data_IF_456413216122
#
_entry.id   IF_456413216122
#
_cell.length_a   1.000
_cell.length_b   1.000
_cell.length_c   1.000
_cell.angle_alpha   90.00
_cell.angle_beta   90.00
_cell.angle_gamma   90.00
#
_symmetry.space_group_name_H-M   'P 1'
#
loop_
_entity.id
_entity.type
_entity.pdbx_description
1 polymer ?
#
# COMPACT_ATOMS: atom_id res chain seq x y z
N UNK A 1 -2.53 -56.98 24.41
CA UNK A 1 -1.54 -56.57 23.98
C UNK A 1 -2.13 -55.48 23.04
N UNK A 2 -2.04 -54.30 23.47
CA UNK A 2 -2.46 -53.28 22.57
C UNK A 2 -0.88 -52.64 21.68
N UNK A 3 -1.62 -52.53 20.38
CA UNK A 3 -0.79 -52.29 19.59
C UNK A 3 -0.69 -50.65 18.84
N UNK A 4 0.21 -49.93 19.78
CA UNK A 4 -0.36 -48.57 19.17
C UNK A 4 0.27 -48.21 18.22
N UNK A 5 -0.51 -47.72 17.12
CA UNK A 5 -0.35 -47.36 15.62
C UNK A 5 0.23 -45.90 15.94
N UNK A 6 1.18 -45.72 15.48
CA UNK A 6 2.49 -45.00 15.58
C UNK A 6 1.97 -43.99 14.20
N UNK A 7 1.45 -43.10 13.85
CA UNK A 7 0.85 -42.01 12.82
C UNK A 7 2.39 -40.95 13.07
N UNK A 8 3.10 -41.47 11.94
CA UNK A 8 3.92 -40.83 11.77
C UNK A 8 3.19 -39.36 10.48
N UNK A 9 3.63 -38.32 10.91
CA UNK A 9 2.81 -37.42 10.02
C UNK A 9 4.28 -37.00 9.27
N UNK A 10 3.61 -37.58 8.07
CA UNK A 10 5.06 -36.72 7.02
C UNK A 10 5.25 -35.23 7.05
N UNK A 11 6.08 -34.56 7.41
CA UNK A 11 6.27 -33.53 7.08
C UNK A 11 6.27 -33.51 5.28
N UNK A 12 5.26 -32.72 4.76
CA UNK A 12 5.37 -32.45 3.45
C UNK A 12 6.12 -31.48 3.21
N UNK A 13 7.82 -31.86 2.99
CA UNK A 13 8.88 -31.01 2.42
C UNK A 13 8.28 -30.08 1.13
N UNK A 14 7.85 -29.14 1.10
CA UNK A 14 7.39 -28.11 0.14
C UNK A 14 8.65 -27.85 -0.71
N UNK A 15 8.73 -28.29 -1.73
CA UNK A 15 10.33 -28.07 -2.24
C UNK A 15 10.88 -27.25 -2.10
N UNK A 16 11.95 -26.98 -2.23
CA UNK A 16 12.54 -26.09 -1.94
C UNK A 16 12.83 -24.47 -2.97
N UNK A 17 12.79 -23.35 -3.14
CA UNK A 17 13.03 -22.53 -3.87
C UNK A 17 14.17 -22.77 -4.31
N UNK A 18 14.73 -22.77 -5.54
CA UNK A 18 16.63 -22.45 -5.67
C UNK A 18 16.94 -21.18 -5.70
N UNK A 19 17.18 -20.49 -4.48
CA UNK A 19 17.04 -19.25 -3.91
C UNK A 19 18.60 -18.83 -4.49
N UNK A 20 18.96 -19.92 -4.91
CA UNK A 20 20.48 -19.34 -5.71
C UNK A 20 20.12 -18.47 -7.12
N UNK A 21 18.86 -18.71 -7.43
CA UNK A 21 18.55 -18.23 -9.13
C UNK A 21 17.70 -17.24 -8.77
N UNK A 22 18.21 -15.85 -8.40
CA UNK A 22 16.63 -15.12 -8.19
C UNK A 22 16.97 -13.99 -9.87
N UNK A 23 15.68 -13.70 -10.04
CA UNK A 23 15.84 -12.75 -11.16
C UNK A 23 14.77 -11.25 -10.66
N UNK A 24 15.34 -10.45 -11.31
CA UNK A 24 14.31 -8.99 -11.05
C UNK A 24 12.72 -9.04 -11.64
N UNK A 25 11.50 -9.14 -10.50
CA UNK A 25 10.18 -9.33 -10.84
C UNK A 25 9.64 -7.48 -10.35
N UNK A 26 9.36 -6.88 -11.24
CA UNK A 26 9.01 -5.63 -11.08
C UNK A 26 7.10 -5.40 -10.87
N UNK A 27 7.30 -4.50 -9.58
CA UNK A 27 5.44 -4.09 -9.60
C UNK A 27 5.54 -2.67 -10.14
N UNK A 28 4.80 -2.26 -10.88
CA UNK A 28 4.28 -0.88 -11.49
C UNK A 28 2.94 -0.63 -10.91
N UNK A 29 3.13 0.58 -9.82
CA UNK A 29 1.31 0.83 -9.47
C UNK A 29 1.28 2.40 -10.09
N UNK A 30 -0.09 2.19 -10.94
CA UNK A 30 -0.31 3.10 -12.24
C UNK A 30 -1.67 3.87 -11.31
N UNK A 31 -1.15 5.29 -10.66
CA UNK A 31 -2.24 5.62 -10.07
C UNK A 31 -2.98 6.51 -10.71
N UNK A 32 -4.64 6.42 -10.91
CA UNK A 32 -6.03 6.64 -11.35
C UNK A 32 -6.65 7.31 -10.36
N UNK A 33 -7.67 8.02 -11.03
CA UNK A 33 -8.81 8.45 -10.37
C UNK A 33 -9.40 8.41 -10.67
N UNK A 34 -10.78 6.52 -10.69
CA UNK A 34 -12.10 6.59 -11.55
C UNK A 34 -11.44 6.37 -13.12
N UNK A 35 -11.40 6.39 -14.00
CA UNK A 35 -11.31 6.31 -15.63
C UNK A 35 -9.85 6.95 -16.06
N UNK A 36 -9.38 8.37 -15.31
CA UNK A 36 -8.66 9.15 -15.77
C UNK A 36 -7.00 8.68 -14.87
N UNK A 37 -5.99 9.08 -15.38
CA UNK A 37 -5.00 9.50 -14.83
C UNK A 37 -4.70 10.31 -13.97
N UNK A 38 -3.64 9.97 -12.58
CA UNK A 38 -3.80 10.87 -11.77
C UNK A 38 -2.66 12.27 -12.51
N UNK A 39 -3.41 13.09 -12.16
CA UNK A 39 -2.88 14.67 -11.95
C UNK A 39 -3.23 15.23 -10.98
N UNK A 40 -1.50 15.62 -10.24
CA UNK A 40 -1.71 16.04 -9.18
C UNK A 40 -2.05 18.08 -9.58
N UNK A 41 -2.17 18.48 -8.56
CA UNK A 41 -2.27 19.91 -8.25
C UNK A 41 -3.03 20.71 -9.55
N UNK A 42 -3.94 19.70 -10.08
CA UNK A 42 -5.17 20.32 -11.47
C UNK A 42 -6.27 21.29 -10.54
N UNK A 43 -6.70 22.53 -10.71
CA UNK A 43 -7.50 23.27 -10.32
C UNK A 43 -8.53 23.33 -10.90
N UNK A 44 -8.14 22.68 -12.52
CA UNK A 44 -9.41 23.47 -13.55
C UNK A 44 -9.99 21.91 -13.82
N UNK A 45 -9.31 21.08 -14.01
CA UNK A 45 -9.94 19.60 -14.33
C UNK A 45 -10.70 18.54 -12.77
N UNK A 46 -11.55 19.35 -12.13
CA UNK A 46 -11.27 18.63 -10.78
C UNK A 46 -12.31 16.95 -11.14
N UNK A 47 -11.74 16.66 -10.37
CA UNK A 47 -12.39 14.71 -9.77
C UNK A 47 -14.04 15.40 -9.04
N UNK A 48 -14.67 13.67 -9.44
CA UNK A 48 -16.10 14.32 -8.92
C UNK A 48 -16.10 12.60 -8.04
N UNK A 49 -16.51 12.79 -6.82
CA UNK A 49 -16.71 11.46 -5.94
C UNK A 49 -18.29 11.30 -6.21
N UNK A 50 -18.62 9.84 -5.38
CA UNK A 50 -20.12 9.61 -5.54
C UNK A 50 -21.25 10.37 -4.60
N UNK A 51 -20.84 11.12 -3.95
CA UNK A 51 -21.47 12.40 -2.80
C UNK A 51 -21.49 13.80 -4.14
N UNK A 52 -21.08 13.83 -5.19
CA UNK A 52 -20.99 14.61 -6.13
C UNK A 52 -20.33 15.78 -5.62
N UNK A 53 -19.04 15.38 -4.98
CA UNK A 53 -18.13 16.80 -4.61
C UNK A 53 -16.91 16.48 -5.69
N UNK A 54 -16.83 18.15 -6.35
CA UNK A 54 -15.63 18.37 -6.79
C UNK A 54 -14.07 18.34 -5.81
N UNK A 55 -13.18 17.51 -6.63
CA UNK A 55 -11.90 17.91 -5.32
C UNK A 55 -11.00 17.39 -6.51
N UNK A 56 -9.42 18.11 -6.12
CA UNK A 56 -7.95 18.46 -6.60
C UNK A 56 -7.53 16.96 -5.37
N UNK A 57 -6.06 16.65 -5.97
CA UNK A 57 -5.39 16.06 -5.15
C UNK A 57 -3.74 16.97 -5.01
N UNK A 58 -3.42 17.23 -4.15
CA UNK A 58 -2.23 17.63 -3.78
C UNK A 58 -0.87 17.15 -3.16
N UNK A 59 -1.22 15.96 -2.61
CA UNK A 59 -0.18 14.87 -1.91
C UNK A 59 -0.64 13.53 -2.36
N UNK A 60 0.10 12.63 -2.58
CA UNK A 60 -0.08 10.98 -2.50
C UNK A 60 1.10 10.07 -2.18
N UNK A 61 0.86 9.66 -1.27
CA UNK A 61 2.09 8.53 -0.63
C UNK A 61 1.51 7.40 -0.31
N UNK A 62 2.01 6.53 -0.10
CA UNK A 62 1.72 5.16 0.22
C UNK A 62 3.03 4.10 0.51
N UNK A 63 3.07 3.40 1.57
CA UNK A 63 3.66 2.14 1.62
C UNK A 63 2.99 0.96 1.33
N UNK A 64 4.12 0.29 0.31
CA UNK A 64 3.78 -1.09 -0.14
C UNK A 64 5.30 -2.00 0.31
N UNK A 65 4.21 -2.88 1.44
CA UNK A 65 5.77 -3.77 1.90
C UNK A 65 5.12 -5.36 2.11
N UNK A 66 6.03 -5.83 2.24
CA UNK A 66 5.96 -7.96 2.88
C UNK A 66 4.86 -8.67 1.30
N UNK A 67 5.91 -8.19 0.57
CA UNK A 67 5.59 -8.76 -0.94
C UNK A 67 5.90 -10.28 -1.09
N UNK A 68 4.95 -10.80 -1.14
CA UNK A 68 4.75 -12.37 -1.71
C UNK A 68 4.24 -12.79 -2.59
N UNK A 69 4.45 -13.94 -3.40
CA UNK A 69 4.65 -14.61 -5.00
C UNK A 69 4.28 -15.93 -4.52
N UNK A 70 3.15 -16.35 -5.52
CA UNK A 70 2.21 -17.92 -5.08
C UNK A 70 2.47 -18.05 -6.83
N UNK A 71 3.18 -19.37 -7.31
CA UNK A 71 3.31 -19.81 -8.30
C UNK A 71 2.32 -20.59 -9.20
N UNK A 72 2.03 -20.51 -10.41
CA UNK A 72 1.31 -21.84 -11.04
C UNK A 72 1.02 -23.17 -10.23
N UNK A 73 2.08 -23.53 -9.79
CA UNK A 73 1.92 -24.91 -8.68
C UNK A 73 1.42 -24.58 -7.55
N UNK A 74 1.23 -23.42 -6.80
CA UNK A 74 0.83 -23.22 -5.53
C UNK A 74 1.79 -22.88 -4.58
N UNK A 75 3.34 -22.74 -5.15
CA UNK A 75 4.42 -22.42 -3.82
C UNK A 75 4.41 -21.45 -3.46
N UNK A 76 4.49 -20.91 -2.65
CA UNK A 76 4.82 -19.02 -2.64
C UNK A 76 6.14 -19.08 -1.93
N UNK A 77 6.42 -18.28 -2.43
CA UNK A 77 7.55 -17.14 -1.95
C UNK A 77 8.02 -16.09 -1.31
N UNK A 78 8.30 -15.82 0.22
CA UNK A 78 7.94 -14.26 0.65
C UNK A 78 9.12 -13.88 0.28
N UNK A 79 9.50 -12.85 -0.54
CA UNK A 79 10.79 -11.75 -0.52
C UNK A 79 11.27 -10.93 0.79
N UNK A 80 12.32 -10.94 1.32
CA UNK A 80 13.28 -10.97 2.07
C UNK A 80 12.57 -9.91 2.70
N UNK A 81 12.41 -9.55 3.94
CA UNK A 81 11.94 -8.30 4.61
C UNK A 81 12.71 -7.17 4.56
N UNK A 82 13.37 -6.89 4.73
CA UNK A 82 14.84 -5.97 4.52
C UNK A 82 14.65 -5.28 2.71
N UNK A 83 14.15 -6.19 1.75
CA UNK A 83 14.12 -5.86 0.32
C UNK A 83 12.65 -5.57 -0.10
N UNK A 84 11.62 -5.37 0.86
CA UNK A 84 10.16 -5.39 0.53
C UNK A 84 9.53 -4.23 1.46
N UNK A 85 10.21 -3.18 1.07
CA UNK A 85 9.46 -2.16 1.52
C UNK A 85 9.45 -0.95 0.63
N UNK A 86 8.54 -0.38 0.28
CA UNK A 86 8.52 0.47 -0.77
C UNK A 86 7.44 2.18 -0.76
N UNK A 87 8.00 3.14 -0.56
CA UNK A 87 7.45 4.45 -0.35
C UNK A 87 6.89 4.83 -2.15
N UNK A 88 5.52 4.54 -2.15
CA UNK A 88 5.00 4.91 -3.93
C UNK A 88 4.62 6.46 -3.68
N UNK A 89 5.00 7.71 -4.42
CA UNK A 89 4.82 8.87 -4.36
C UNK A 89 3.68 9.91 -5.43
N UNK A 90 3.21 10.33 -5.94
CA UNK A 90 2.11 10.86 -6.65
C UNK A 90 2.98 11.59 -7.36
N UNK A 91 3.92 12.24 -6.54
CA UNK A 91 4.66 13.68 -7.36
C UNK A 91 5.88 12.89 -7.87
N UNK A 92 6.70 11.84 -7.21
CA UNK A 92 7.66 10.99 -8.14
C UNK A 92 7.37 9.81 -8.97
N UNK A 93 7.22 9.58 -10.12
CA UNK A 93 6.92 8.87 -11.01
C UNK A 93 7.98 8.03 -10.80
N UNK A 94 9.06 7.95 -10.61
CA UNK A 94 10.32 6.61 -10.47
C UNK A 94 9.85 5.90 -9.30
N UNK A 95 9.10 6.29 -8.14
CA UNK A 95 8.38 5.72 -7.28
C UNK A 95 7.54 4.60 -7.40
N UNK A 96 6.90 4.88 -8.84
CA UNK A 96 5.65 3.64 -8.83
C UNK A 96 6.27 2.33 -9.08
N UNK A 97 7.76 2.28 -9.33
CA UNK A 97 8.16 0.64 -9.71
C UNK A 97 8.67 0.50 -8.18
N UNK A 98 7.85 -0.93 -7.22
CA UNK A 98 8.66 -2.02 -6.49
C UNK A 98 9.05 -3.29 -7.22
N UNK A 99 10.82 -3.30 -7.02
CA UNK A 99 11.88 -3.49 -7.37
C UNK A 99 11.95 -4.95 -6.50
N UNK A 100 12.08 -6.18 -6.76
CA UNK A 100 11.97 -7.21 -5.85
C UNK A 100 12.41 -8.14 -6.68
N UNK A 101 13.60 -9.10 -6.12
CA UNK A 101 14.45 -10.27 -6.57
C UNK A 101 13.46 -11.62 -5.91
N UNK A 102 13.20 -12.54 -6.96
CA UNK A 102 12.44 -13.94 -6.46
C UNK A 102 13.08 -14.64 -7.44
N UNK A 103 12.90 -16.10 -6.94
CA UNK A 103 13.41 -17.32 -7.92
C UNK A 103 12.65 -17.10 -8.87
N UNK A 104 13.38 -17.95 -10.04
CA UNK A 104 12.70 -18.41 -11.18
C UNK A 104 11.37 -19.20 -10.90
N UNK A 105 10.72 -18.40 -12.07
CA UNK A 105 9.03 -19.18 -11.83
C UNK A 105 7.87 -18.74 -12.91
N UNK A 106 7.16 -19.03 -12.90
CA UNK A 106 5.95 -18.40 -13.30
C UNK A 106 4.85 -18.33 -12.12
N UNK A 107 4.42 -17.15 -11.81
CA UNK A 107 3.50 -16.89 -10.88
C UNK A 107 2.15 -16.20 -10.86
N UNK A 108 1.27 -16.81 -10.23
CA UNK A 108 0.22 -16.69 -10.74
C UNK A 108 -0.86 -15.94 -9.59
N UNK A 109 -0.15 -15.36 -8.38
CA UNK A 109 -0.62 -14.77 -7.28
C UNK A 109 0.06 -13.93 -6.83
N UNK A 110 0.47 -12.59 -6.59
CA UNK A 110 0.75 -11.42 -5.90
C UNK A 110 0.53 -10.96 -4.51
N UNK A 111 0.63 -11.32 -3.53
CA UNK A 111 0.17 -10.25 -2.18
C UNK A 111 1.50 -9.12 -1.50
N UNK A 112 0.63 -8.14 -1.11
CA UNK A 112 1.52 -7.45 -0.25
C UNK A 112 0.39 -6.60 0.45
N UNK A 113 1.33 -6.15 1.79
CA UNK A 113 1.02 -5.25 2.82
C UNK A 113 0.93 -4.14 2.14
N UNK A 114 -0.53 -2.91 2.53
CA UNK A 114 -0.26 -1.88 2.18
C UNK A 114 -0.13 -1.32 4.09
N UNK A 115 1.04 -0.84 4.07
CA UNK A 115 1.40 -0.41 5.50
C UNK A 115 2.69 -0.55 5.71
N UNK A 116 3.20 -0.71 7.04
CA UNK A 116 4.45 -0.87 7.62
C UNK A 116 3.80 -1.75 9.21
N UNK A 117 4.49 -3.25 8.79
CA UNK A 117 3.98 -4.15 9.74
C UNK A 117 4.77 -3.63 11.32
N UNK A 118 4.35 -4.25 12.60
CA UNK A 118 4.38 -3.62 13.74
C UNK A 118 5.64 -4.20 13.97
N UNK A 119 6.61 -5.12 13.83
CA UNK A 119 8.03 -5.16 13.60
C UNK A 119 8.79 -4.03 13.22
N UNK A 120 8.14 -3.73 12.30
CA UNK A 120 9.10 -2.20 11.60
C UNK A 120 9.07 -1.17 12.79
N UNK A 121 7.31 -0.97 12.58
CA UNK A 121 6.95 0.17 13.00
C UNK A 121 7.52 0.19 14.78
N UNK A 122 7.61 -0.49 15.45
CA UNK A 122 8.59 -0.95 17.13
C UNK A 122 9.93 -0.96 16.80
N UNK A 123 10.37 -0.89 15.82
CA UNK A 123 12.17 -1.02 15.37
C UNK A 123 12.52 0.35 16.49
N UNK A 124 14.03 0.35 16.54
CA UNK A 124 14.34 1.15 17.05
C UNK A 124 14.64 2.37 16.16
N UNK A 125 14.46 3.69 16.21
CA UNK A 125 14.80 4.24 15.05
C UNK A 125 15.82 4.94 14.43
N UNK A 126 16.81 4.23 14.92
CA UNK A 126 17.96 4.26 14.49
C UNK A 126 18.71 3.42 13.75
N UNK A 127 17.76 2.42 13.73
CA UNK A 127 17.85 1.09 12.90
C UNK A 127 16.68 0.84 11.42
N UNK A 128 16.10 1.90 11.14
CA UNK A 128 15.47 2.41 10.50
C UNK A 128 16.19 3.27 9.62
N UNK A 129 16.06 2.38 7.68
CA UNK A 129 16.92 2.84 6.87
C UNK A 129 16.08 2.99 5.60
N UNK A 130 16.53 3.40 4.61
CA UNK A 130 15.92 4.11 3.51
C UNK A 130 14.50 4.68 3.58
N UNK A 131 13.41 3.86 2.81
CA UNK A 131 12.23 4.60 3.28
C UNK A 131 11.41 4.65 4.24
N UNK A 132 11.96 3.84 5.27
CA UNK A 132 11.46 3.62 6.55
C UNK A 132 12.18 4.56 7.63
N UNK A 133 13.32 5.52 7.10
CA UNK A 133 13.81 6.61 7.86
C UNK A 133 12.93 7.51 8.05
N UNK A 134 12.75 7.90 9.10
CA UNK A 134 11.50 9.54 9.60
C UNK A 134 12.07 10.07 8.73
N UNK A 135 13.44 10.67 8.89
CA UNK A 135 13.48 11.70 8.14
C UNK A 135 13.76 11.39 6.79
N UNK A 136 13.42 10.64 6.14
CA UNK A 136 13.11 10.25 4.57
C UNK A 136 12.00 11.48 3.86
N UNK A 137 12.50 11.62 2.89
CA UNK A 137 11.71 12.98 1.92
C UNK A 137 11.84 14.08 2.84
N UNK A 138 12.06 14.35 4.01
CA UNK A 138 12.33 15.93 4.38
C UNK A 138 12.39 16.32 5.28
N UNK A 139 12.32 15.57 6.46
CA UNK A 139 12.97 15.16 8.46
C UNK A 139 11.48 15.08 9.11
N UNK A 140 11.28 15.35 10.19
CA UNK A 140 10.39 15.03 11.05
C UNK A 140 9.35 15.59 10.88
N UNK A 141 8.91 16.90 10.23
CA UNK A 141 7.92 18.14 10.74
C UNK A 141 7.06 17.69 9.60
N UNK A 142 6.22 16.71 9.59
CA UNK A 142 4.89 17.16 8.43
C UNK A 142 5.11 17.28 6.91
N UNK A 143 6.35 16.76 6.20
CA UNK A 143 6.07 16.56 4.88
C UNK A 143 6.45 14.69 4.77
N UNK A 144 6.91 13.76 6.03
CA UNK A 144 7.11 12.93 5.97
C UNK A 144 5.66 11.86 6.17
N UNK A 145 6.28 10.64 6.10
CA UNK A 145 5.51 9.34 6.38
C UNK A 145 5.05 8.70 7.54
N UNK A 146 5.75 9.26 9.04
CA UNK A 146 5.82 8.97 10.32
C UNK A 146 5.43 10.13 11.41
N UNK A 147 4.72 9.49 12.60
CA UNK A 147 4.59 10.51 13.34
C UNK A 147 5.24 10.31 14.59
N UNK A 148 5.72 11.15 14.66
CA UNK A 148 6.87 10.84 16.25
C UNK A 148 6.24 10.56 17.61
N UNK A 149 4.69 10.53 17.22
CA UNK A 149 4.42 10.23 18.60
C UNK A 149 3.08 8.70 18.85
N UNK A 150 3.80 8.05 18.99
CA UNK A 150 3.32 6.62 19.43
C UNK A 150 2.04 5.85 18.33
N UNK A 151 2.09 6.37 17.10
CA UNK A 151 1.57 6.22 16.12
C UNK A 151 2.18 5.17 14.98
N UNK A 152 2.99 5.11 14.58
CA UNK A 152 4.37 5.04 13.97
C UNK A 152 3.93 5.63 12.71
N UNK A 153 4.01 4.37 11.58
CA UNK A 153 4.02 5.33 10.34
C UNK A 153 2.49 5.71 9.34
N UNK A 154 2.30 6.83 8.92
CA UNK A 154 1.66 7.00 7.71
C UNK A 154 1.42 5.65 6.69
N UNK A 155 0.27 5.04 6.76
CA UNK A 155 0.31 4.17 5.61
C UNK A 155 -0.23 4.60 4.35
N UNK A 156 -0.76 5.34 4.29
CA UNK A 156 -1.67 5.99 3.03
C UNK A 156 -1.72 7.83 3.64
N UNK A 157 -1.06 8.86 2.52
CA UNK A 157 -1.45 10.14 2.72
C UNK A 157 -1.72 10.52 1.96
N UNK A 158 -2.89 10.98 2.15
CA UNK A 158 -3.60 11.72 0.49
C UNK A 158 -4.39 12.94 1.08
N UNK A 159 -3.69 13.95 -0.13
CA UNK A 159 -4.18 15.25 0.84
C UNK A 159 -4.74 16.04 -0.70
N UNK A 160 -5.86 17.34 -1.02
CA UNK A 160 -6.43 17.84 -1.66
C UNK A 160 -7.15 18.56 -1.27
N UNK A 161 -7.65 19.56 -2.26
CA UNK A 161 -8.69 20.35 -2.27
C UNK A 161 -10.14 19.99 -2.67
N UNK A 162 -11.03 20.28 -2.16
CA UNK A 162 -12.68 20.14 -2.43
C UNK A 162 -13.52 21.53 -1.83
N UNK A 163 -14.24 22.51 -2.80
CA UNK A 163 -14.51 22.94 -2.30
C UNK A 163 -15.64 23.74 -1.18
N UNK A 164 -15.86 22.29 -1.48
CA UNK A 164 -17.31 21.78 -0.24
C UNK A 164 -16.98 22.09 0.59
N UNK A 165 -15.48 21.72 1.27
CA UNK A 165 -15.18 22.34 2.63
C UNK A 165 -15.28 23.78 3.26
N UNK A 166 -16.34 24.13 3.28
CA UNK A 166 -16.48 25.11 4.17
C UNK A 166 -15.76 25.79 5.28
N UNK A 167 -14.73 26.92 4.73
CA UNK A 167 -13.72 27.40 5.51
C UNK A 167 -13.00 26.62 7.01
N UNK A 168 -12.16 26.43 7.44
CA UNK A 168 -11.44 26.66 8.31
C UNK A 168 -11.74 25.33 9.07
N UNK A 169 -11.63 24.29 8.96
CA UNK A 169 -11.43 22.78 9.80
C UNK A 169 -10.39 23.10 10.56
N UNK A 170 -9.48 24.07 11.13
CA UNK A 170 -8.71 24.20 12.02
C UNK A 170 -8.30 25.88 12.47
N UNK A 171 -9.01 26.73 12.06
CA UNK A 171 -8.89 28.00 11.91
C UNK A 171 -7.67 28.79 11.40
N UNK A 172 -6.89 27.78 10.45
CA UNK A 172 -6.00 28.24 9.42
C UNK A 172 -6.47 28.82 8.36
N UNK A 173 -6.56 29.92 7.93
CA UNK A 173 -7.12 30.94 6.82
C UNK A 173 -6.55 30.38 5.25
N UNK A 174 -5.24 29.95 5.44
CA UNK A 174 -4.21 29.50 4.55
C UNK A 174 -4.36 27.83 3.98
N UNK A 175 -5.29 27.46 4.76
CA UNK A 175 -5.92 26.05 4.46
C UNK A 175 -7.45 25.73 3.90
N UNK A 176 -7.77 26.51 3.42
CA UNK A 176 -9.50 26.54 2.83
C UNK A 176 -9.94 25.74 1.91
N UNK A 177 -10.33 25.25 2.07
CA UNK A 177 -11.34 23.52 1.35
C UNK A 177 -10.01 22.54 1.28
N UNK A 178 -9.12 22.16 2.25
CA UNK A 178 -7.84 21.05 2.27
C UNK A 178 -8.90 19.87 2.68
N UNK A 179 -8.77 18.85 2.48
CA UNK A 179 -8.90 17.28 2.93
C UNK A 179 -7.89 17.08 3.62
N UNK A 180 -7.50 16.34 4.39
CA UNK A 180 -5.89 15.36 4.55
C UNK A 180 -6.65 13.86 5.04
N UNK A 181 -6.23 13.04 4.51
CA UNK A 181 -6.27 11.41 4.64
C UNK A 181 -5.25 11.08 5.32
N UNK A 182 -4.53 10.94 6.44
CA UNK A 182 -3.23 10.30 7.02
C UNK A 182 -3.42 8.74 7.50
N UNK A 183 -3.50 7.99 6.81
CA UNK A 183 -4.32 6.50 7.44
C UNK A 183 -2.70 5.62 7.83
N UNK A 184 -2.82 5.63 9.40
CA UNK A 184 -1.94 4.62 9.58
C UNK A 184 -2.39 3.98 10.98
N UNK A 185 -1.27 3.26 11.67
CA UNK A 185 -1.69 2.64 12.87
C UNK A 185 -1.73 1.03 13.01
N UNK A 186 -0.74 0.30 13.31
CA UNK A 186 -0.36 -0.98 13.37
C UNK A 186 -0.69 -1.76 14.50
N UNK A 187 -1.34 -1.28 15.19
CA UNK A 187 -2.48 -1.88 16.30
C UNK A 187 -2.05 -1.99 17.92
N UNK A 188 -0.87 -0.77 17.85
CA UNK A 188 0.01 -0.49 19.21
C UNK A 188 0.98 -0.48 19.55
N UNK A 189 2.04 -0.14 20.33
CA UNK A 189 3.21 -0.69 21.00
C UNK A 189 3.52 -0.95 22.61
N UNK A 190 3.07 -0.53 23.00
CA UNK A 190 2.70 -0.67 24.56
C UNK A 190 1.29 -1.17 25.16
N UNK A 191 0.11 -0.70 23.98
CA UNK A 191 -1.51 -1.50 24.16
C UNK A 191 -1.51 -1.19 22.97
N UNK A 192 -2.68 -2.08 22.91
CA UNK A 192 -3.22 -2.18 21.59
C UNK A 192 -4.10 -0.68 20.85
N UNK A 193 -4.30 -0.35 20.05
CA UNK A 193 -4.81 0.79 19.11
C UNK A 193 -5.42 0.18 18.22
N UNK A 194 -5.66 0.80 16.98
CA UNK A 194 -6.57 0.63 15.61
C UNK A 194 -5.26 0.03 14.65
N UNK A 195 -5.36 -0.68 14.13
CA UNK A 195 -5.03 -1.36 12.89
C UNK A 195 -5.65 -1.40 11.79
N UNK A 196 -4.89 -0.46 11.29
CA UNK A 196 -4.88 -0.16 10.16
C UNK A 196 -4.21 -0.56 8.73
N UNK A 197 -3.49 -1.73 8.98
CA UNK A 197 -2.26 -2.51 7.96
C UNK A 197 -3.54 -3.51 7.41
N UNK A 198 -3.31 -3.15 6.23
CA UNK A 198 -4.05 -3.99 5.29
C UNK A 198 -3.09 -4.76 3.95
N UNK A 199 -3.91 -6.38 3.92
CA UNK A 199 -2.99 -7.43 3.30
C UNK A 199 -4.13 -7.14 1.84
N UNK A 200 -3.53 -6.61 0.85
CA UNK A 200 -3.82 -6.96 -1.07
C UNK A 200 -3.49 -8.21 -1.31
N UNK A 201 -4.20 -9.09 -2.12
CA UNK A 201 -4.04 -10.50 -2.79
C UNK A 201 -4.96 -10.39 -4.28
N UNK A 202 -3.63 -10.11 -5.32
CA UNK A 202 -4.38 -10.34 -6.78
C UNK A 202 -4.13 -11.60 -7.02
N UNK A 203 -5.14 -12.07 -8.40
CA UNK A 203 -5.30 -13.31 -9.36
C UNK A 203 -4.55 -12.69 -10.22
N UNK A 204 -3.69 -13.00 -10.99
CA UNK A 204 -2.86 -12.55 -12.00
C UNK A 204 -3.23 -13.65 -13.27
N UNK A 205 -3.92 -14.43 -13.47
CA UNK A 205 -4.32 -15.42 -14.24
C UNK A 205 -5.24 -14.83 -15.27
N UNK A 206 -5.86 -13.78 -14.93
CA UNK A 206 -6.38 -13.30 -16.11
C UNK A 206 -5.67 -11.90 -17.32
N UNK A 207 -4.98 -11.64 -16.61
CA UNK A 207 -3.89 -10.14 -17.08
C UNK A 207 -2.86 -10.77 -17.63
N UNK A 208 -2.87 -12.35 -17.16
CA UNK A 208 -1.46 -13.16 -17.57
C UNK A 208 -0.78 -13.29 -16.35
N UNK A 209 0.25 -14.18 -16.66
CA UNK A 209 1.22 -14.98 -14.84
C UNK A 209 2.46 -13.93 -15.44
N UNK A 210 3.29 -14.05 -14.23
CA UNK A 210 4.45 -13.42 -14.31
C UNK A 210 5.43 -14.31 -14.57
N UNK A 211 6.04 -14.26 -15.95
CA UNK A 211 7.34 -15.13 -16.16
C UNK A 211 8.66 -14.64 -15.90
N UNK A 212 9.00 -14.81 -14.48
CA UNK A 212 10.42 -14.65 -13.77
C UNK A 212 11.61 -15.41 -14.31
N UNK A 213 12.03 -15.10 -15.35
CA UNK A 213 13.78 -15.62 -15.81
C UNK A 213 14.79 -14.32 -15.49
N UNK A 214 15.89 -14.89 -15.14
CA UNK A 214 17.27 -14.45 -15.50
C UNK A 214 17.52 -13.78 -16.93
N UNK A 215 17.78 -12.50 -17.29
CA UNK A 215 18.07 -11.92 -17.99
C UNK A 215 16.69 -11.36 -18.95
N UNK A 216 15.63 -11.33 -18.25
CA UNK A 216 14.45 -11.10 -18.86
C UNK A 216 13.82 -10.12 -17.52
N UNK A 217 12.86 -8.91 -18.22
CA UNK A 217 12.03 -7.97 -16.82
C UNK A 217 10.56 -8.47 -17.39
N UNK A 218 9.94 -9.07 -16.21
CA UNK A 218 8.29 -9.28 -15.80
C UNK A 218 7.92 -8.46 -14.89
N UNK A 219 7.02 -6.86 -15.24
CA UNK A 219 6.65 -6.36 -15.16
C UNK A 219 4.74 -6.63 -14.56
N UNK A 220 4.00 -6.77 -13.59
CA UNK A 220 2.98 -6.53 -12.72
C UNK A 220 2.47 -5.52 -13.02
N UNK A 221 1.72 -4.83 -13.92
CA UNK A 221 0.81 -3.60 -14.38
C UNK A 221 -0.66 -3.65 -12.61
N UNK A 222 -0.64 -2.50 -11.38
CA UNK A 222 -1.54 -2.48 -10.90
C UNK A 222 -1.95 -1.47 -10.93
N UNK A 223 -3.41 -1.29 -11.54
CA UNK A 223 -3.91 0.34 -11.50
C UNK A 223 -4.54 0.21 -10.15
N UNK A 224 -4.56 1.60 -9.79
CA UNK A 224 -4.44 1.76 -8.40
C UNK A 224 -5.77 3.38 -8.00
N UNK A 225 -6.68 3.05 -8.10
CA UNK A 225 -7.86 3.76 -8.02
C UNK A 225 -8.27 4.41 -6.84
N UNK A 226 -7.50 5.78 -7.17
CA UNK A 226 -7.89 6.47 -5.79
C UNK A 226 -9.15 7.27 -5.56
N UNK A 227 -10.14 6.78 -6.66
CA UNK A 227 -10.92 7.30 -6.11
C UNK A 227 -12.85 6.17 -5.26
N UNK A 228 -11.68 5.13 -5.00
CA UNK A 228 -11.64 4.23 -4.03
C UNK A 228 -11.65 4.59 -2.96
N UNK A 229 -10.75 5.61 -2.03
CA UNK A 229 -10.79 5.96 -1.03
C UNK A 229 -11.94 6.76 -0.37
N UNK A 230 -13.03 6.95 -1.66
CA UNK A 230 -14.45 7.55 -1.04
C UNK A 230 -15.65 6.60 -1.47
N UNK A 231 -15.04 6.09 -2.51
CA UNK A 231 -16.14 5.63 -3.06
C UNK A 231 -16.43 3.65 -2.82
N UNK A 232 -15.57 2.90 -1.72
CA UNK A 232 -15.32 1.64 -1.82
C UNK A 232 -16.56 1.33 -1.16
N UNK A 233 -15.74 0.26 -0.73
CA UNK A 233 -17.08 -0.28 0.37
C UNK A 233 -17.98 0.61 1.39
N UNK A 234 -17.67 1.81 1.93
CA UNK A 234 -18.43 2.38 2.42
C UNK A 234 -18.14 3.88 1.49
N UNK A 235 -19.32 4.69 1.17
CA UNK A 235 -19.37 5.33 0.35
C UNK A 235 -19.23 7.18 1.83
N UNK A 236 -18.13 8.16 1.42
CA UNK A 236 -18.31 9.04 2.46
C UNK A 236 -18.35 10.64 1.84
N UNK A 237 -18.56 11.59 2.29
CA UNK A 237 -18.35 12.80 2.08
C UNK A 237 -17.11 13.78 2.61
N UNK A 238 -16.61 14.29 1.68
CA UNK A 238 -15.12 14.71 2.06
C UNK A 238 -15.53 16.03 2.79
N UNK A 239 -16.48 16.59 2.60
CA UNK A 239 -17.55 17.40 3.70
C UNK A 239 -17.61 16.98 5.10
N UNK A 240 -18.34 16.27 5.15
CA UNK A 240 -18.45 15.48 6.70
C UNK A 240 -17.18 15.30 7.25
N UNK A 241 -15.95 14.34 6.60
CA UNK A 241 -15.22 14.47 7.15
C UNK A 241 -13.71 14.71 6.16
N UNK A 242 -13.84 16.23 6.73
CA UNK A 242 -12.49 16.36 5.58
C UNK A 242 -11.04 16.30 6.39
N UNK A 243 -10.90 15.70 7.39
CA UNK A 243 -10.05 15.64 8.04
C UNK A 243 -9.69 14.01 8.75
N UNK A 244 -8.71 12.72 8.15
CA UNK A 244 -9.30 11.89 8.94
C UNK A 244 -7.77 11.47 9.43
N UNK A 245 -7.40 10.85 10.30
CA UNK A 245 -6.03 10.61 10.76
C UNK A 245 -6.06 9.78 11.76
N UNK A 246 -5.30 9.21 13.02
CA UNK A 246 -5.85 8.58 14.20
C UNK A 246 -6.60 8.45 14.85
N UNK A 247 -8.02 8.57 14.32
CA UNK A 247 -9.04 7.97 14.91
C UNK A 247 -10.15 6.80 14.47
N UNK A 248 -11.02 6.55 15.09
CA UNK A 248 -11.93 5.41 14.92
C UNK A 248 -12.57 5.51 13.46
N UNK A 249 -12.99 6.34 13.00
CA UNK A 249 -13.15 6.40 11.30
C UNK A 249 -12.58 6.42 10.17
N UNK A 250 -11.05 6.33 10.35
CA UNK A 250 -9.58 5.99 10.02
C UNK A 250 -9.95 4.72 9.32
N UNK A 251 -10.24 3.14 10.56
CA UNK A 251 -10.97 1.99 10.09
C UNK A 251 -11.56 2.16 8.87
N UNK A 252 -12.61 2.55 8.51
CA UNK A 252 -14.01 3.13 7.43
C UNK A 252 -12.85 2.85 6.27
N UNK A 253 -11.97 4.50 5.97
CA UNK A 253 -10.96 4.56 5.51
C UNK A 253 -9.94 3.83 4.63
N UNK A 254 -9.36 2.64 5.79
CA UNK A 254 -8.78 2.01 5.34
C UNK A 254 -8.96 0.80 4.79
N UNK A 255 -10.13 0.41 5.15
CA UNK A 255 -11.24 -1.14 4.75
C UNK A 255 -11.42 -0.40 3.22
N UNK A 256 -11.65 0.78 2.65
CA UNK A 256 -11.74 1.02 1.28
C UNK A 256 -10.54 0.88 0.22
N UNK A 257 -9.10 1.23 1.11
CA UNK A 257 -8.02 1.24 0.59
C UNK A 257 -7.75 -0.03 -0.54
N UNK A 258 -8.34 -1.41 -0.03
CA UNK A 258 -8.10 -2.71 -0.19
C UNK A 258 -8.73 -2.13 -1.58
N UNK A 259 -9.73 -1.92 -2.02
CA UNK A 259 -10.51 -1.85 -3.15
C UNK A 259 -9.56 -0.94 -4.24
N UNK A 260 -9.14 -0.12 -3.74
CA UNK A 260 -7.97 0.64 -5.02
C UNK A 260 -7.07 -0.34 -5.94
N UNK A 261 -6.74 -1.47 -5.22
CA UNK A 261 -5.87 -1.93 -6.26
C UNK A 261 -6.44 -3.18 -7.13
N UNK A 262 -6.21 -3.50 -8.04
CA UNK A 262 -6.39 -4.01 -9.29
C UNK A 262 -5.22 -4.70 -10.44
N UNK A 263 -4.87 -5.82 -10.57
CA UNK A 263 -4.19 -6.30 -11.59
C UNK A 263 -4.96 -5.84 -13.07
N UNK A 264 -3.93 -5.55 -13.91
CA UNK A 264 -4.27 -5.01 -15.12
C UNK A 264 -3.56 -5.89 -16.28
N UNK A 265 -2.65 -5.78 -16.04
CA UNK A 265 -1.89 -7.07 -16.36
C UNK A 265 -0.47 -6.96 -16.23
N UNK A 266 0.33 -7.98 -16.90
CA UNK A 266 1.59 -8.70 -16.79
C UNK A 266 2.52 -8.54 -18.10
N UNK A 267 3.22 -7.98 -18.29
CA UNK A 267 4.44 -7.78 -19.09
C UNK A 267 5.66 -8.73 -18.97
N UNK A 268 6.00 -9.49 -19.63
CA UNK A 268 6.68 -10.51 -19.46
C UNK A 268 8.42 -10.26 -20.41
#
# INVERSE_FOLDING_TARGET
MMLLSSCSKEDETTPDFNESKLAQLSLEFDNIVGDRTLTMNNSTNLYVNAANEKFSISSLQYFISNIVVTTTAGKVYVVKQDSSYFLISGADKATRFAKVSVPEGDYSKLKFTLGVDSLRSTMALDKRTGVLDPAYGGGHDFSGMYWGWNSGYIFFKFEGNAEVISNDVNGDPTRKHQFKYHIGGFGGYSAPTLNNIKNVTMDLTAGGVAKVRTGRQSTIHVLVDLMKVFNGKKNFSIAVHPTVMFSDFSTNVAANLIEMFKHDHTEN
#
